data_IF_322506608742
#
_entry.id   IF_322506608742
#
_cell.length_a   1.000
_cell.length_b   1.000
_cell.length_c   1.000
_cell.angle_alpha   90.00
_cell.angle_beta   90.00
_cell.angle_gamma   90.00
#
_symmetry.space_group_name_H-M   'P 1'
#
loop_
_entity.id
_entity.type
_entity.pdbx_description
1 polymer ?
#
# COMPACT_ATOMS: atom_id res chain seq x y z
N UNK A 1 -15.20 -0.19 5.63
CA UNK A 1 -14.95 1.62 6.34
C UNK A 1 -13.59 1.85 7.21
N UNK A 2 -13.54 1.01 7.86
CA UNK A 2 -12.49 1.69 9.10
C UNK A 2 -11.21 1.13 8.47
N UNK A 3 -10.58 0.25 7.56
CA UNK A 3 -9.71 0.16 6.87
C UNK A 3 -9.34 1.02 6.05
N UNK A 4 -10.39 1.70 5.14
CA UNK A 4 -10.30 3.05 4.33
C UNK A 4 -9.55 3.95 5.34
N UNK A 5 -10.02 3.97 6.40
CA UNK A 5 -10.02 4.85 7.31
C UNK A 5 -8.26 5.52 7.97
N UNK A 6 -7.95 3.78 7.73
CA UNK A 6 -6.77 4.07 8.51
C UNK A 6 -5.39 4.28 6.95
N UNK A 7 -5.80 3.68 5.90
CA UNK A 7 -5.42 3.70 4.79
C UNK A 7 -4.94 5.31 4.60
N UNK A 8 -5.97 6.15 4.73
CA UNK A 8 -6.20 7.46 4.31
C UNK A 8 -5.11 8.16 5.55
N UNK A 9 -5.61 8.26 6.52
CA UNK A 9 -4.62 8.44 7.73
C UNK A 9 -2.85 8.21 7.89
N UNK A 10 -2.65 7.36 6.88
CA UNK A 10 -1.35 6.45 7.82
C UNK A 10 -0.65 6.84 6.38
N UNK A 11 0.17 7.59 6.47
CA UNK A 11 0.94 8.06 5.06
C UNK A 11 1.61 6.74 4.46
N UNK A 12 2.41 5.57 5.19
CA UNK A 12 3.00 4.56 5.11
C UNK A 12 2.24 4.19 4.10
N UNK A 13 1.34 3.87 4.06
CA UNK A 13 0.61 3.45 2.98
C UNK A 13 0.56 3.30 1.38
N UNK A 14 0.72 5.02 0.82
CA UNK A 14 1.06 5.43 -0.02
C UNK A 14 2.68 5.46 -0.35
N UNK A 15 3.33 5.95 1.44
CA UNK A 15 4.94 5.61 0.66
C UNK A 15 4.89 3.98 0.18
N UNK A 16 4.37 3.09 0.64
CA UNK A 16 4.89 1.68 0.36
C UNK A 16 4.49 1.86 -1.27
N UNK A 17 3.24 2.21 -1.92
CA UNK A 17 2.87 2.09 -3.20
C UNK A 17 3.84 2.97 -4.13
N UNK A 18 4.79 4.24 -3.57
CA UNK A 18 5.74 4.91 -4.25
C UNK A 18 6.58 3.78 -4.17
N UNK A 19 7.34 2.86 -3.22
CA UNK A 19 8.21 2.12 -3.10
C UNK A 19 7.95 0.93 -3.72
N UNK A 20 7.06 0.08 -4.40
CA UNK A 20 6.77 -0.93 -5.32
C UNK A 20 6.75 -0.16 -7.09
N UNK A 21 6.97 1.10 -7.03
CA UNK A 21 6.83 1.33 -8.27
C UNK A 21 8.25 1.78 -8.58
N UNK A 22 9.46 1.83 -7.45
CA UNK A 22 10.53 2.24 -7.52
C UNK A 22 11.56 1.08 -8.66
N UNK A 23 12.42 1.56 -9.11
CA UNK A 23 13.29 0.26 -9.95
C UNK A 23 14.06 -0.43 -9.12
N UNK A 24 14.31 0.23 -8.11
CA UNK A 24 15.25 -0.32 -6.84
C UNK A 24 14.58 -1.27 -5.51
N UNK A 25 12.91 -1.46 -5.75
CA UNK A 25 11.88 -2.28 -5.39
C UNK A 25 12.70 -3.72 -4.81
N UNK A 26 12.16 -3.96 -3.94
CA UNK A 26 12.26 -5.34 -3.45
C UNK A 26 11.46 -6.15 -2.26
N UNK A 27 10.89 -6.72 -2.79
CA UNK A 27 9.72 -7.95 -2.40
C UNK A 27 9.81 -8.20 -0.42
N UNK A 28 10.11 -7.12 0.13
CA UNK A 28 10.63 -7.36 1.49
C UNK A 28 10.62 -6.42 2.33
N UNK A 29 9.53 -7.05 3.38
CA UNK A 29 9.13 -6.07 4.48
C UNK A 29 10.06 -5.60 5.32
N UNK A 30 11.47 -6.16 5.36
CA UNK A 30 12.40 -5.30 5.85
C UNK A 30 13.28 -4.60 5.29
N UNK A 31 12.97 -4.99 4.00
CA UNK A 31 13.74 -3.47 2.79
C UNK A 31 12.86 -2.25 2.70
N UNK A 32 11.72 -2.44 2.88
CA UNK A 32 10.33 -1.61 3.04
C UNK A 32 10.13 -0.86 4.15
N UNK A 33 10.39 -1.12 5.32
CA UNK A 33 10.02 -0.75 6.53
C UNK A 33 11.81 -0.02 6.34
N UNK A 34 12.41 -0.35 6.30
CA UNK A 34 14.07 0.60 6.29
C UNK A 34 13.37 1.85 5.51
N UNK A 35 13.38 1.74 4.27
CA UNK A 35 12.36 2.94 3.39
C UNK A 35 11.79 3.61 3.94
N UNK A 36 10.80 3.01 4.33
CA UNK A 36 9.26 4.18 4.95
C UNK A 36 9.63 4.13 6.67
N UNK A 37 10.62 3.94 7.05
CA UNK A 37 10.90 4.51 8.59
C UNK A 37 10.37 4.02 9.38
N UNK A 38 9.68 2.67 9.49
CA UNK A 38 8.99 2.33 10.34
C UNK A 38 9.22 0.47 10.69
N UNK A 39 7.72 -0.34 11.06
CA UNK A 39 8.82 -1.57 11.69
C UNK A 39 8.21 -2.30 10.81
N UNK A 40 9.04 -3.49 10.49
CA UNK A 40 8.13 -4.85 9.65
C UNK A 40 7.12 -5.26 9.94
N UNK A 41 6.49 -5.41 11.41
CA UNK A 41 5.34 -5.63 11.52
C UNK A 41 4.18 -4.60 11.17
N UNK A 42 4.59 -3.40 11.23
CA UNK A 42 3.51 -2.56 10.69
C UNK A 42 3.97 -2.72 9.36
N UNK A 43 4.63 -2.63 8.05
CA UNK A 43 4.72 -2.66 6.97
C UNK A 43 3.37 -3.90 6.43
N UNK A 44 4.08 -5.36 7.32
CA UNK A 44 3.07 -6.02 7.49
C UNK A 44 1.47 -6.04 6.61
N UNK A 45 1.25 -5.56 7.92
CA UNK A 45 0.15 -5.25 8.61
C UNK A 45 -0.42 -4.15 7.08
N UNK A 46 0.12 -3.06 7.02
CA UNK A 46 -0.22 -1.95 5.80
C UNK A 46 -0.10 -2.81 4.26
N UNK A 47 0.79 -3.72 4.24
CA UNK A 47 0.90 -4.57 3.14
C UNK A 47 -0.79 -5.34 2.91
N UNK A 48 -1.00 -6.17 3.87
CA UNK A 48 -2.21 -6.54 4.28
C UNK A 48 -3.11 -5.54 3.39
N UNK A 49 -3.52 -4.75 4.44
CA UNK A 49 -4.72 -3.79 4.30
C UNK A 49 -4.88 -3.41 3.19
N UNK A 50 -3.47 -3.25 1.90
CA UNK A 50 -3.54 -2.54 0.99
C UNK A 50 -4.02 -3.92 -0.44
N UNK A 51 -4.04 -5.29 -0.16
CA UNK A 51 -4.35 -6.57 -0.19
C UNK A 51 -5.39 -6.66 -0.22
N UNK A 52 -6.19 -6.07 0.62
CA UNK A 52 -7.79 -6.10 1.03
C UNK A 52 -8.53 -5.60 0.33
N UNK A 53 -8.15 -4.22 0.04
CA UNK A 53 -8.87 -3.43 -1.00
C UNK A 53 -8.29 -3.51 -2.34
N UNK A 54 -7.40 -4.39 -2.76
CA UNK A 54 -7.05 -4.45 -4.28
C UNK A 54 -6.19 -3.18 -4.48
N UNK A 55 -5.70 -2.71 -3.67
CA UNK A 55 -4.88 -1.49 -3.87
C UNK A 55 -3.33 -2.10 -4.11
N UNK A 56 -3.00 -3.02 -4.11
CA UNK A 56 -1.58 -4.06 -4.00
C UNK A 56 -2.25 -5.68 -4.61
N UNK A 57 -1.73 -5.81 -5.59
CA UNK A 57 -1.29 -6.99 -5.82
C UNK A 57 -0.29 -7.57 -5.99
N UNK A 58 -0.32 -9.00 -5.63
CA UNK A 58 1.29 -9.94 -5.33
C UNK A 58 0.47 -11.08 -6.71
N UNK A 59 1.31 -10.89 -8.00
CA UNK A 59 1.40 -11.73 -8.68
C UNK A 59 1.98 -13.20 -8.43
N UNK A 60 3.66 -12.79 -7.87
CA UNK A 60 4.27 -13.89 -7.24
C UNK A 60 4.93 -13.05 -6.21
N UNK A 61 5.42 -13.82 -5.11
CA UNK A 61 6.70 -13.00 -4.07
C UNK A 61 7.41 -12.14 -4.84
N UNK A 62 8.23 -12.06 -5.71
CA UNK A 62 9.12 -11.09 -6.16
C UNK A 62 7.97 -10.26 -7.10
N UNK A 63 7.08 -10.14 -7.59
CA UNK A 63 6.30 -9.42 -8.28
C UNK A 63 4.64 -8.77 -7.34
N UNK A 64 4.87 -7.51 -7.35
CA UNK A 64 3.66 -6.88 -7.05
C UNK A 64 3.94 -5.48 -7.90
N UNK A 65 2.12 -5.43 -7.98
CA UNK A 65 1.66 -4.34 -8.74
C UNK A 65 0.86 -3.55 -8.03
N UNK A 66 1.11 -2.28 -8.43
CA UNK A 66 -0.36 -1.12 -7.27
C UNK A 66 -1.27 -0.83 -8.92
N UNK A 67 -2.23 -0.15 -7.91
CA UNK A 67 -3.13 0.82 -8.40
C UNK A 67 -2.16 1.90 -8.97
N UNK A 68 -2.60 2.50 -10.10
CA UNK A 68 -2.42 3.93 -10.83
C UNK A 68 -2.67 4.60 -9.87
N UNK A 69 -1.85 5.67 -9.57
CA UNK A 69 -1.93 6.83 -8.79
C UNK A 69 -0.56 7.71 -8.69
N UNK A 70 -1.25 8.94 -9.82
CA UNK A 70 0.14 10.37 -9.69
C UNK A 70 0.77 11.19 -8.32
N UNK A 71 -0.53 11.00 -7.19
CA UNK A 71 -0.22 11.18 -5.79
C UNK A 71 -1.27 10.93 -4.99
N UNK A 72 -0.93 11.13 -3.61
CA UNK A 72 -1.33 10.57 -2.58
C UNK A 72 -2.45 10.97 -2.48
N UNK A 73 -3.52 11.77 -3.01
CA UNK A 73 -4.42 12.68 -3.68
C UNK A 73 -5.83 11.34 -3.88
N UNK A 74 -4.61 11.44 -5.37
CA UNK A 74 -5.25 10.03 -6.38
C UNK A 74 -5.25 8.96 -5.07
N UNK A 75 -4.09 8.38 -4.73
CA UNK A 75 -4.77 7.14 -3.99
C UNK A 75 -6.04 7.07 -2.99
N UNK A 76 -5.83 7.90 -1.96
CA UNK A 76 -6.75 8.52 -0.99
C UNK A 76 -8.15 8.61 -1.32
N UNK A 77 -8.32 8.86 -2.73
CA UNK A 77 -9.83 8.60 -3.74
C UNK A 77 -9.92 7.77 -4.20
N UNK A 78 -8.80 6.87 -4.55
CA UNK A 78 -9.51 5.87 -5.25
C UNK A 78 -9.32 4.69 -3.60
N UNK A 79 -8.73 4.65 -2.66
CA UNK A 79 -9.11 4.12 -1.77
C UNK A 79 -10.83 4.17 -0.72
N UNK A 80 -10.99 5.34 -1.09
CA UNK A 80 -12.73 5.50 -0.90
C UNK A 80 -13.32 4.99 -1.66
N UNK A 81 -13.31 4.97 -2.58
CA UNK A 81 -13.93 4.33 -3.91
C UNK A 81 -14.19 2.92 -3.89
N UNK A 82 -12.99 2.10 -3.03
CA UNK A 82 -12.93 0.65 -3.25
C UNK A 82 -13.73 0.34 -2.26
N UNK A 83 -13.46 1.18 -0.84
CA UNK A 83 -14.57 1.06 0.04
C UNK A 83 -16.16 1.09 0.06
N UNK A 84 -16.61 1.88 -0.63
CA UNK A 84 -17.46 2.37 -0.94
C UNK A 84 -18.47 0.60 -2.11
N UNK A 85 -17.44 0.46 -2.58
CA UNK A 85 -17.76 -0.81 -3.45
C UNK A 85 -17.87 -1.67 -3.11
N UNK A 86 -17.12 -2.07 -2.23
CA UNK A 86 -16.92 -3.28 -1.26
C UNK A 86 -17.82 -3.09 0.43
N UNK A 87 -18.41 -2.28 0.09
CA UNK A 87 -19.21 -1.85 1.40
C UNK A 87 -20.60 -2.77 1.32
#
# INVERSE_FOLDING_TARGET
>A
MAEALNIIGEPVHWQIIQLCNSAEFRADSRWIAARAGCSTDFVNLAVTRLLRLGLLEMRDPARWSTVSAASEREFRATALARVNTHG
#
